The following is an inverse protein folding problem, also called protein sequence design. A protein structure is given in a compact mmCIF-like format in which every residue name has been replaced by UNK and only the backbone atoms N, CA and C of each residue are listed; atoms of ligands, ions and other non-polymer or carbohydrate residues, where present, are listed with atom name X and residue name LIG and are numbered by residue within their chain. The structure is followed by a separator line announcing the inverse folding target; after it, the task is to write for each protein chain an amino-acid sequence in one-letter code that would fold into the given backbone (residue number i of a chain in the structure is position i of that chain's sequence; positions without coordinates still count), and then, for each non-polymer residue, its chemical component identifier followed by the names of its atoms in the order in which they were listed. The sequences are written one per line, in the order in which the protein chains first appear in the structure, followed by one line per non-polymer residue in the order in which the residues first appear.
data_IF_115310040310
#
_entry.id   IF_115310040310
#
_cell.length_a   1.000
_cell.length_b   1.000
_cell.length_c   1.000
_cell.angle_alpha   90.00
_cell.angle_beta   90.00
_cell.angle_gamma   90.00
#
_symmetry.space_group_name_H-M   'P 1'
#
loop_
_entity.id
_entity.type
_entity.pdbx_description
1 polymer ?
#
# COMPACT_ATOMS: atom_id res chain seq x y z
N UNK A 1 -7.42 -8.72 26.35
CA UNK A 1 -8.04 -7.33 25.68
C UNK A 1 -6.36 -6.75 24.81
N UNK A 2 -6.63 -6.99 23.41
CA UNK A 2 -5.70 -6.19 22.39
C UNK A 2 -5.23 -4.89 22.82
N UNK A 3 -4.84 -3.75 23.42
CA UNK A 3 -4.51 -2.72 23.79
C UNK A 3 -3.18 -1.79 22.47
N UNK A 4 -3.55 -2.46 21.30
CA UNK A 4 -2.40 -1.66 20.48
C UNK A 4 -3.12 -1.19 19.51
N UNK A 5 -2.53 0.50 19.22
CA UNK A 5 -3.46 0.65 17.95
C UNK A 5 -3.13 -0.19 16.75
N UNK A 6 -4.31 -0.38 16.08
CA UNK A 6 -4.38 -1.71 15.16
C UNK A 6 -3.28 -1.28 14.13
N UNK A 7 -2.36 -2.45 13.67
CA UNK A 7 -1.49 -2.61 12.67
C UNK A 7 -1.75 -1.97 11.42
N UNK A 8 -1.04 -0.77 11.49
CA UNK A 8 -0.87 -0.28 9.68
C UNK A 8 -0.67 -1.06 8.57
N UNK A 9 -1.33 -1.22 8.01
CA UNK A 9 -2.03 -2.29 7.11
C UNK A 9 -1.33 -1.82 5.71
N UNK A 10 -0.67 -2.10 4.83
CA UNK A 10 -0.46 -1.70 3.32
C UNK A 10 -0.78 -2.94 2.71
N UNK A 11 -2.11 -3.12 1.59
CA UNK A 11 -2.92 -3.88 0.84
C UNK A 11 -2.32 -3.94 -0.36
N UNK A 12 -1.59 -4.55 -1.02
CA UNK A 12 -1.25 -4.53 -2.64
C UNK A 12 -1.76 -5.37 -3.46
N UNK A 13 -2.60 -4.88 -4.55
CA UNK A 13 -3.79 -5.49 -5.09
C UNK A 13 -3.74 -5.00 -6.82
N UNK A 14 -2.24 -5.27 -6.99
CA UNK A 14 -2.10 -4.99 -8.53
C UNK A 14 -2.47 -6.12 -9.25
N UNK A 15 -3.05 -6.75 -8.86
CA UNK A 15 -4.01 -8.24 -9.63
C UNK A 15 -2.57 -9.20 -10.50
N UNK A 16 -3.08 -9.94 -11.25
CA UNK A 16 -2.29 -10.40 -12.33
C UNK A 16 -1.03 -9.75 -12.49
N UNK A 17 -0.05 -9.73 -12.46
CA UNK A 17 1.25 -8.95 -13.37
C UNK A 17 1.99 -9.73 -13.67
N UNK A 18 2.91 -9.39 -14.67
CA UNK A 18 4.64 -9.86 -14.69
C UNK A 18 5.39 -9.31 -13.58
N UNK A 19 6.31 -10.11 -13.55
CA UNK A 19 7.55 -10.09 -11.79
C UNK A 19 8.14 -8.67 -12.45
N UNK A 20 8.09 -8.66 -14.16
CA UNK A 20 9.18 -7.60 -14.28
C UNK A 20 8.03 -5.85 -14.01
N UNK A 21 6.93 -6.24 -14.19
CA UNK A 21 5.64 -4.79 -14.37
C UNK A 21 5.67 -4.91 -12.87
N UNK A 22 5.20 -5.89 -11.95
CA UNK A 22 5.08 -5.51 -10.51
C UNK A 22 6.33 -5.16 -10.00
N UNK A 23 7.15 -5.34 -9.89
CA UNK A 23 9.01 -4.78 -9.64
C UNK A 23 8.84 -3.08 -10.13
N UNK A 24 8.41 -2.81 -11.33
CA UNK A 24 8.60 -1.07 -11.45
C UNK A 24 7.43 -0.64 -10.88
N UNK A 25 6.36 -0.80 -11.07
CA UNK A 25 5.27 -0.80 -10.61
C UNK A 25 5.08 -0.62 -8.99
N UNK A 26 5.52 -1.75 -8.42
CA UNK A 26 6.12 -0.97 -7.07
C UNK A 26 7.19 -0.18 -6.34
N UNK A 27 8.18 -0.07 -6.99
CA UNK A 27 9.22 0.71 -6.52
C UNK A 27 8.97 1.81 -7.16
N UNK A 28 8.04 2.42 -8.23
CA UNK A 28 7.24 3.57 -8.32
C UNK A 28 6.23 4.37 -7.74
N UNK A 29 5.70 3.60 -7.01
CA UNK A 29 4.90 4.02 -6.65
C UNK A 29 5.31 3.69 -4.72
N UNK A 30 5.93 3.11 -4.18
CA UNK A 30 6.95 2.77 -2.90
C UNK A 30 6.96 4.05 -2.09
N UNK A 31 7.31 5.06 -2.58
CA UNK A 31 7.47 6.59 -2.02
C UNK A 31 6.25 6.81 -1.31
N UNK A 32 5.46 6.87 -2.58
CA UNK A 32 3.81 7.75 -1.87
C UNK A 32 2.94 6.29 -0.88
N UNK A 33 3.40 5.34 -0.93
CA UNK A 33 2.71 4.49 0.11
C UNK A 33 3.17 4.82 1.13
N UNK A 34 4.48 4.75 1.66
CA UNK A 34 5.10 4.80 2.74
C UNK A 34 4.93 6.77 3.00
N UNK A 35 4.75 7.39 2.31
CA UNK A 35 4.22 8.51 2.86
C UNK A 35 2.66 8.63 3.21
N UNK A 36 2.09 8.00 2.40
CA UNK A 36 0.49 7.65 3.16
C UNK A 36 0.65 6.67 4.22
N UNK A 37 1.35 5.74 4.46
CA UNK A 37 1.31 5.03 5.59
C UNK A 37 1.74 5.65 7.02
N UNK A 38 2.27 6.91 7.24
CA UNK A 38 2.67 7.70 8.23
C UNK A 38 1.49 8.48 8.52
N UNK A 39 0.09 8.76 7.77
CA UNK A 39 -0.73 9.78 8.01
C UNK A 39 -1.95 8.34 8.41
N UNK A 40 -2.27 7.48 7.57
CA UNK A 40 -3.17 6.98 7.44
C UNK A 40 -2.42 5.42 8.23
N UNK A 41 -3.49 4.25 8.85
CA UNK A 41 -3.63 3.13 9.33
C UNK A 41 -3.65 2.21 8.49
N UNK A 42 -4.34 2.72 7.49
CA UNK A 42 -4.84 1.02 5.77
C UNK A 42 -4.19 1.70 4.73
N UNK A 43 -3.83 1.46 3.97
CA UNK A 43 -3.15 1.94 2.18
C UNK A 43 -3.37 0.74 1.60
N UNK A 44 -4.65 1.00 0.57
CA UNK A 44 -4.53 0.34 -0.48
C UNK A 44 -3.94 0.50 -1.85
N UNK A 45 -3.18 -0.31 -2.34
CA UNK A 45 -2.24 -0.18 -3.31
C UNK A 45 -2.77 -1.00 -4.60
N UNK A 46 -3.17 -0.03 -5.80
CA UNK A 46 -4.04 -0.53 -6.93
C UNK A 46 -2.83 -0.18 -7.59
N UNK A 47 -3.19 -0.95 -9.43
CA UNK A 47 -2.04 -0.34 -10.35
C UNK A 47 -2.57 0.93 -10.69
N UNK A 48 -3.75 1.22 -10.86
CA UNK A 48 -4.31 3.11 -11.11
C UNK A 48 -4.23 3.89 -10.26
N UNK A 49 -4.30 3.37 -8.80
CA UNK A 49 -4.96 4.41 -8.00
C UNK A 49 -3.71 4.26 -6.18
N UNK A 50 -3.81 4.91 -5.40
CA UNK A 50 -3.24 4.85 -4.19
C UNK A 50 -4.74 5.63 -3.28
N UNK A 51 -5.05 4.45 -2.47
CA UNK A 51 -6.02 5.00 -1.09
C UNK A 51 -5.65 4.38 0.09
N UNK A 52 -5.95 5.66 0.70
CA UNK A 52 -5.81 5.71 1.88
C UNK A 52 -6.65 5.69 3.30
N UNK A 53 -6.79 4.97 4.15
CA UNK A 53 -8.17 4.92 5.14
C UNK A 53 -7.41 5.41 6.24
N UNK A 54 -8.11 5.99 6.69
CA UNK A 54 -8.20 6.08 8.64
C UNK A 54 -8.84 5.32 9.31
#
# INVERSE_FOLDING_TARGET
MFKEPPPKVIHIRFGNMKMREFFLTTTHVWEQVIALNKTHKLVNVFKDRVEAID
#
